data_IF_967789742715
#
_entry.id   IF_967789742715
#
_cell.length_a   1.000
_cell.length_b   1.000
_cell.length_c   1.000
_cell.angle_alpha   90.00
_cell.angle_beta   90.00
_cell.angle_gamma   90.00
#
_symmetry.space_group_name_H-M   'P 1'
#
loop_
_entity.id
_entity.type
_entity.pdbx_description
1 polymer ?
#
# COMPACT_ATOMS: atom_id res chain seq x y z
N UNK A 1 21.27 -5.73 8.50
CA UNK A 1 21.89 -5.20 7.54
C UNK A 1 20.30 -5.20 7.15
N UNK A 2 19.70 -3.91 6.68
CA UNK A 2 18.64 -3.78 5.88
C UNK A 2 18.23 -4.16 4.68
N UNK A 3 17.48 -5.26 4.08
CA UNK A 3 17.06 -6.17 3.06
C UNK A 3 15.25 -5.83 2.75
N UNK A 4 14.83 -5.72 1.47
CA UNK A 4 13.43 -5.83 1.07
C UNK A 4 13.57 -7.29 1.01
N UNK A 5 12.42 -7.66 1.08
CA UNK A 5 11.94 -9.04 0.42
C UNK A 5 11.67 -8.94 -0.83
N UNK A 6 10.83 -8.33 -1.15
CA UNK A 6 9.99 -7.67 -2.92
C UNK A 6 10.72 -6.05 -2.97
N UNK A 7 11.86 -6.23 -2.96
CA UNK A 7 12.50 -4.68 -4.21
C UNK A 7 11.87 -4.28 -5.39
N UNK A 8 11.41 -5.11 -6.16
CA UNK A 8 10.68 -4.79 -7.24
C UNK A 8 9.58 -3.74 -7.34
N UNK A 9 8.87 -3.90 -5.97
CA UNK A 9 7.75 -3.44 -5.45
C UNK A 9 8.01 -1.62 -5.59
N UNK A 10 9.12 -1.43 -5.40
CA UNK A 10 9.36 0.24 -5.26
C UNK A 10 9.17 0.70 -6.58
N UNK A 11 9.23 -0.13 -7.92
CA UNK A 11 9.38 0.53 -8.96
C UNK A 11 7.68 0.55 -8.85
N UNK A 12 6.69 0.68 -8.76
CA UNK A 12 5.37 1.15 -8.17
C UNK A 12 5.32 2.87 -7.57
N UNK A 13 6.22 3.11 -7.32
CA UNK A 13 6.59 4.84 -6.36
C UNK A 13 5.98 5.95 -7.67
N UNK A 14 6.40 5.53 -8.92
CA UNK A 14 6.40 6.58 -10.22
C UNK A 14 4.78 5.91 -11.02
N UNK A 15 3.96 4.94 -9.83
CA UNK A 15 2.67 4.92 -10.73
C UNK A 15 1.42 5.83 -10.83
N UNK A 16 1.11 6.71 -9.95
CA UNK A 16 0.33 7.63 -9.41
C UNK A 16 0.44 8.61 -10.46
N UNK A 17 1.87 8.91 -11.12
CA UNK A 17 2.67 9.97 -11.71
C UNK A 17 2.15 9.39 -13.20
N UNK A 18 2.41 8.26 -13.47
CA UNK A 18 2.13 7.78 -14.98
C UNK A 18 0.62 7.53 -15.02
N UNK A 19 -0.85 7.20 -14.38
CA UNK A 19 -1.56 7.58 -14.44
C UNK A 19 -2.15 8.96 -14.36
N UNK A 20 -1.34 10.14 -14.15
CA UNK A 20 -1.66 11.40 -14.00
C UNK A 20 -1.26 11.98 -15.75
N UNK A 21 -0.02 11.19 -16.06
CA UNK A 21 0.12 11.57 -17.69
C UNK A 21 -0.16 10.62 -18.66
N UNK A 22 -1.38 10.02 -18.01
CA UNK A 22 -2.20 9.23 -18.83
C UNK A 22 -3.36 10.01 -20.09
N UNK A 23 -3.05 10.36 -20.86
CA UNK A 23 -4.61 10.83 -21.33
C UNK A 23 -5.64 10.32 -21.02
N UNK A 24 -6.11 11.56 -20.55
CA UNK A 24 -7.32 10.64 -19.78
C UNK A 24 -8.20 11.04 -20.85
N UNK A 25 -9.13 9.65 -20.85
CA UNK A 25 -9.92 9.19 -22.05
C UNK A 25 -10.73 10.91 -22.11
N UNK A 26 -11.33 11.30 -22.96
CA UNK A 26 -12.14 12.42 -23.48
C UNK A 26 -13.48 12.04 -22.68
N UNK A 27 -13.71 12.37 -21.60
CA UNK A 27 -14.99 12.28 -21.26
C UNK A 27 -15.73 13.05 -22.06
N UNK A 28 -16.09 13.04 -23.01
CA UNK A 28 -17.57 12.69 -23.30
C UNK A 28 -18.70 12.76 -22.56
N UNK A 29 -18.28 13.27 -21.16
CA UNK A 29 -19.35 14.11 -20.52
C UNK A 29 -19.32 15.21 -21.17
N UNK A 30 -20.51 15.51 -22.05
CA UNK A 30 -22.00 15.18 -22.23
C UNK A 30 -21.99 15.52 -20.59
N UNK A 31 -21.82 16.22 -20.16
CA UNK A 31 -22.14 16.68 -18.48
C UNK A 31 -23.41 16.09 -18.49
N UNK A 32 -24.01 15.09 -18.05
CA UNK A 32 -24.85 14.53 -18.05
C UNK A 32 -25.50 15.55 -16.96
N UNK A 33 -26.72 16.31 -17.92
CA UNK A 33 -27.45 17.37 -17.01
C UNK A 33 -27.41 17.24 -15.77
N UNK A 34 -26.87 17.51 -15.15
CA UNK A 34 -27.39 17.24 -13.68
C UNK A 34 -28.56 18.84 -13.54
N UNK A 35 -29.76 18.25 -13.41
CA UNK A 35 -30.85 19.19 -13.32
C UNK A 35 -30.96 19.88 -12.18
N UNK A 36 -29.92 20.86 -12.00
CA UNK A 36 -30.11 21.77 -10.86
C UNK A 36 -31.39 22.38 -10.97
N UNK A 37 -32.27 22.37 -9.86
CA UNK A 37 -33.06 23.01 -9.81
C UNK A 37 -32.45 23.90 -9.24
N UNK A 38 -33.42 25.47 -10.48
CA UNK A 38 -32.90 26.86 -10.06
C UNK A 38 -33.08 27.67 -9.02
N UNK A 39 -32.26 27.05 -7.93
CA UNK A 39 -32.37 27.94 -6.61
C UNK A 39 -31.78 29.87 -7.03
N UNK A 40 -32.95 30.17 -7.10
CA UNK A 40 -33.43 31.95 -7.24
C UNK A 40 -31.36 32.82 -7.21
N UNK A 41 -31.52 33.27 -7.77
CA UNK A 41 -30.10 34.45 -7.52
C UNK A 41 -29.47 35.32 -6.20
N UNK A 42 -29.54 34.59 -5.84
CA UNK A 42 -28.65 35.01 -4.11
C UNK A 42 -27.17 35.73 -4.81
N UNK A 43 -26.65 36.98 -4.71
CA UNK A 43 -25.75 37.71 -4.89
C UNK A 43 -24.23 37.09 -5.02
N UNK A 44 -23.67 37.26 -5.91
CA UNK A 44 -22.35 36.89 -6.06
C UNK A 44 -21.16 37.10 -4.78
N UNK A 45 -21.07 36.51 -3.58
CA UNK A 45 -20.02 36.67 -3.19
C UNK A 45 -19.70 35.72 -3.51
N UNK A 46 -18.38 36.19 -4.52
CA UNK A 46 -16.92 35.60 -4.53
C UNK A 46 -17.25 33.98 -4.29
N UNK A 47 -16.91 33.26 -5.22
CA UNK A 47 -16.96 31.87 -5.30
C UNK A 47 -15.40 31.44 -4.64
N UNK A 48 -15.85 30.96 -2.78
CA UNK A 48 -14.96 31.16 -2.04
C UNK A 48 -13.33 30.54 -2.60
N UNK A 49 -12.29 31.22 -2.80
CA UNK A 49 -11.10 31.21 -3.11
C UNK A 49 -10.83 29.21 -2.78
N UNK A 50 -11.06 28.84 -4.02
CA UNK A 50 -10.85 27.40 -4.01
C UNK A 50 -9.16 26.97 -3.72
N UNK A 51 -8.89 27.88 -2.68
CA UNK A 51 -7.68 27.95 -2.13
C UNK A 51 -7.03 26.51 -2.44
N UNK A 52 -6.19 26.47 -3.54
CA UNK A 52 -5.83 24.96 -3.45
C UNK A 52 -5.02 24.43 -2.40
N UNK A 53 -6.03 23.31 -2.15
CA UNK A 53 -5.92 22.99 -0.76
C UNK A 53 -4.73 22.04 -1.10
N UNK A 54 -3.56 22.33 -0.96
CA UNK A 54 -2.76 21.03 -0.89
C UNK A 54 -2.02 20.05 0.26
N UNK A 55 -3.00 20.35 0.83
CA UNK A 55 -2.44 19.83 2.50
C UNK A 55 -3.43 18.37 1.33
N UNK A 56 -4.30 17.92 1.24
CA UNK A 56 -4.91 16.83 0.54
C UNK A 56 -4.06 15.89 -0.51
N UNK A 57 -3.29 16.18 -1.09
CA UNK A 57 -2.10 15.69 -2.13
C UNK A 57 -1.08 15.64 -1.38
N UNK A 58 -0.84 16.16 -0.27
CA UNK A 58 0.40 16.24 0.76
C UNK A 58 0.34 14.64 1.64
N UNK A 59 -0.91 14.68 2.09
CA UNK A 59 -1.85 13.26 2.86
C UNK A 59 -1.38 12.04 1.72
N UNK A 60 -2.16 12.36 0.55
CA UNK A 60 -1.95 11.02 -0.45
C UNK A 60 -0.78 10.69 -0.47
N UNK A 61 0.00 11.29 -1.19
CA UNK A 61 1.30 11.48 -1.65
C UNK A 61 2.06 10.18 -0.25
N UNK A 62 2.00 11.00 0.75
CA UNK A 62 2.99 10.46 2.31
C UNK A 62 1.78 8.80 2.37
N UNK A 63 0.54 8.69 2.21
CA UNK A 63 -0.20 7.52 2.61
C UNK A 63 0.28 6.62 1.12
N UNK A 64 0.02 6.75 0.29
CA UNK A 64 1.34 5.86 -1.03
C UNK A 64 2.67 5.67 -0.81
N UNK A 65 3.64 6.73 -0.28
CA UNK A 65 5.04 5.74 0.30
C UNK A 65 5.25 5.07 1.06
N UNK A 66 4.15 5.48 2.32
CA UNK A 66 3.75 4.35 3.77
C UNK A 66 3.62 2.71 2.67
N UNK A 67 2.64 3.05 1.84
CA UNK A 67 2.10 1.90 1.17
C UNK A 67 3.28 1.13 0.38
N UNK A 68 4.28 1.77 -0.10
CA UNK A 68 4.91 0.90 -1.00
C UNK A 68 5.73 0.14 -0.29
N UNK A 69 5.76 1.33 1.28
CA UNK A 69 7.31 0.76 1.97
C UNK A 69 6.71 -0.52 3.00
N UNK A 70 5.79 -0.23 3.14
CA UNK A 70 5.33 -1.56 3.90
C UNK A 70 4.81 -2.93 3.30
N UNK A 71 4.25 -2.94 1.75
CA UNK A 71 4.44 -3.71 0.78
C UNK A 71 5.92 -4.10 0.75
N UNK A 72 6.54 -3.52 0.71
CA UNK A 72 8.10 -3.87 0.16
C UNK A 72 9.06 -5.24 0.85
N UNK A 73 8.28 -4.55 2.20
CA UNK A 73 8.68 -5.64 3.65
C UNK A 73 10.09 -5.48 3.41
N UNK A 74 10.88 -4.22 4.57
CA UNK A 74 11.87 -4.26 5.03
C UNK A 74 11.85 -5.32 6.68
N UNK A 75 13.07 -5.80 6.20
CA UNK A 75 13.56 -7.33 6.99
C UNK A 75 14.62 -6.22 7.63
N UNK A 76 15.16 -6.73 9.35
CA UNK A 76 16.60 -6.26 9.49
C UNK A 76 16.70 -8.02 9.36
N UNK A 77 17.85 -8.17 8.75
CA UNK A 77 18.70 -9.46 8.50
C UNK A 77 19.69 -9.27 9.06
N UNK A 78 19.83 -10.15 10.22
CA UNK A 78 21.01 -10.61 11.05
C UNK A 78 22.68 -10.21 10.16
N UNK A 79 23.65 -10.42 10.50
CA UNK A 79 25.15 -11.16 9.80
C UNK A 79 24.80 -12.17 9.40
N UNK A 80 25.65 -12.08 7.75
CA UNK A 80 25.16 -13.32 7.31
C UNK A 80 26.18 -14.93 8.47
N UNK A 81 25.69 -15.57 8.27
CA UNK A 81 25.97 -17.03 9.22
C UNK A 81 26.44 -18.00 8.08
N UNK A 82 27.62 -18.16 8.02
CA UNK A 82 28.45 -19.08 7.14
C UNK A 82 27.40 -20.51 7.55
N UNK A 83 26.44 -21.27 6.87
CA UNK A 83 25.99 -22.48 7.36
C UNK A 83 27.42 -23.53 6.77
N UNK A 84 27.92 -24.02 7.59
CA UNK A 84 28.87 -25.42 7.40
C UNK A 84 28.32 -26.15 6.38
N UNK A 85 28.71 -26.65 5.72
CA UNK A 85 28.22 -28.11 4.62
C UNK A 85 28.21 -28.93 5.32
N UNK A 86 28.54 -29.07 6.58
CA UNK A 86 28.59 -30.56 7.81
C UNK A 86 27.06 -30.75 7.09
N UNK A 87 27.15 -32.51 6.67
CA UNK A 87 25.90 -33.37 7.11
C UNK A 87 25.32 -33.57 8.32
N UNK A 88 24.79 -32.10 9.05
CA UNK A 88 24.62 -32.24 10.43
C UNK A 88 23.46 -33.05 10.82
N UNK A 89 23.65 -34.42 11.83
CA UNK A 89 22.70 -35.41 12.46
C UNK A 89 21.77 -34.45 12.87
N UNK A 90 20.36 -34.35 12.43
CA UNK A 90 19.44 -33.63 13.38
C UNK A 90 18.69 -34.61 14.04
N UNK A 91 18.88 -34.56 15.40
CA UNK A 91 17.79 -35.15 16.58
C UNK A 91 16.61 -34.04 16.56
N UNK A 92 15.30 -34.61 16.29
CA UNK A 92 14.43 -34.01 16.87
C UNK A 92 13.54 -34.03 17.74
N UNK A 93 13.33 -33.94 18.73
CA UNK A 93 12.53 -34.49 19.82
C UNK A 93 11.05 -33.94 19.65
N UNK A 94 10.27 -34.95 20.02
CA UNK A 94 8.72 -34.34 20.07
C UNK A 94 8.09 -35.07 21.08
N UNK A 95 7.55 -33.67 21.53
CA UNK A 95 7.07 -34.10 23.00
C UNK A 95 5.80 -34.91 23.43
N UNK A 96 5.19 -35.55 23.66
CA UNK A 96 3.73 -36.74 23.41
C UNK A 96 3.28 -36.93 24.94
N UNK A 97 3.46 -35.38 25.59
CA UNK A 97 2.77 -35.29 26.64
C UNK A 97 1.05 -35.02 26.28
N UNK A 98 0.22 -35.30 27.28
CA UNK A 98 -1.07 -34.90 26.70
C UNK A 98 -1.44 -33.16 26.44
N UNK A 99 -0.42 -32.86 26.62
CA UNK A 99 -0.75 -30.99 26.23
C UNK A 99 -0.84 -31.14 24.32
N UNK A 100 -0.21 -31.72 23.96
CA UNK A 100 0.34 -31.95 22.29
C UNK A 100 -1.39 -32.30 21.74
N UNK A 101 -2.14 -33.24 22.68
CA UNK A 101 -3.39 -33.49 22.25
C UNK A 101 -4.52 -32.35 21.84
N UNK A 102 -4.26 -30.77 22.17
CA UNK A 102 -5.07 -29.71 21.41
C UNK A 102 -4.83 -29.26 20.13
N UNK A 103 -5.62 -29.60 19.42
CA UNK A 103 -5.72 -29.08 18.01
C UNK A 103 -5.96 -27.49 18.11
N UNK A 104 -4.84 -27.05 17.72
CA UNK A 104 -4.75 -25.09 17.63
C UNK A 104 -4.31 -25.10 16.15
N UNK A 105 -4.05 -26.48 14.98
CA UNK A 105 -3.88 -26.19 13.91
C UNK A 105 -4.93 -27.11 13.06
N UNK A 106 -5.35 -26.65 12.10
CA UNK A 106 -5.87 -27.13 11.05
C UNK A 106 -4.88 -27.56 9.80
N UNK A 107 -4.83 -28.89 9.74
CA UNK A 107 -4.58 -29.78 8.75
C UNK A 107 -5.17 -28.89 7.29
N UNK A 108 -4.73 -28.15 6.51
CA UNK A 108 -5.13 -27.61 5.16
C UNK A 108 -4.41 -28.92 4.00
#
# INVERSE_FOLDING_TARGET
>A
MISFAWPWLIALLPLPLIIYFLPAKKSTSQQSALIMPVVINISSNSVSDQQKRKAPLIVLSLCWLLLIMAISRPQWLGEAIDIPSEGREMMIAVDLSGSMEIEDMSLN
#
